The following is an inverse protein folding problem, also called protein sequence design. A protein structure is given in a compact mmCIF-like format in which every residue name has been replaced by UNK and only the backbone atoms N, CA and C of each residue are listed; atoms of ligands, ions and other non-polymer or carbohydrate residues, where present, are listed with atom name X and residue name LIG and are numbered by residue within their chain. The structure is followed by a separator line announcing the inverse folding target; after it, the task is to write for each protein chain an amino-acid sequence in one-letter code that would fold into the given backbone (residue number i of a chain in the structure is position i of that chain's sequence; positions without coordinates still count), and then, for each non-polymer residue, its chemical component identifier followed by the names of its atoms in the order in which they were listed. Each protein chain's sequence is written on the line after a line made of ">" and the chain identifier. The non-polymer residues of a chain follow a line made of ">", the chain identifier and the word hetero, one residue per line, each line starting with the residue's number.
data_IF_725237739548
#
_entry.id   IF_725237739548
#
_cell.length_a   1.000
_cell.length_b   1.000
_cell.length_c   1.000
_cell.angle_alpha   90.00
_cell.angle_beta   90.00
_cell.angle_gamma   90.00
#
_symmetry.space_group_name_H-M   'P 1'
#
loop_
_entity.id
_entity.type
_entity.pdbx_description
1 polymer ?
#
# COMPACT_ATOMS: atom_id res chain seq x y z
N UNK A 1 -31.36 -59.88 16.66
CA UNK A 1 -32.06 -61.32 17.53
C UNK A 1 -33.12 -62.02 16.70
N UNK A 2 -33.82 -62.37 16.06
CA UNK A 2 -34.39 -62.81 15.37
C UNK A 2 -33.47 -64.07 14.12
N UNK A 3 -32.33 -63.29 13.33
CA UNK A 3 -31.24 -64.58 12.66
C UNK A 3 -30.80 -65.66 13.63
N UNK A 4 -30.11 -64.83 15.34
CA UNK A 4 -29.79 -65.55 16.13
C UNK A 4 -30.49 -66.31 16.14
N UNK A 5 -31.74 -66.40 16.66
CA UNK A 5 -32.52 -66.80 17.25
C UNK A 5 -32.90 -68.32 16.13
N UNK A 6 -33.15 -68.04 14.82
CA UNK A 6 -33.15 -68.97 13.83
C UNK A 6 -31.94 -69.83 13.68
N UNK A 7 -30.53 -69.48 13.86
CA UNK A 7 -29.50 -70.58 14.03
C UNK A 7 -29.41 -71.41 15.35
N UNK A 8 -29.69 -71.03 16.38
CA UNK A 8 -30.24 -71.79 17.58
C UNK A 8 -31.49 -72.73 17.22
N UNK A 9 -32.10 -72.42 16.88
CA UNK A 9 -33.66 -73.49 16.70
C UNK A 9 -32.80 -74.27 15.11
N UNK A 10 -32.15 -73.96 14.50
CA UNK A 10 -31.38 -75.32 13.23
C UNK A 10 -30.79 -75.95 13.94
N UNK A 11 -30.12 -75.58 14.65
CA UNK A 11 -28.63 -76.20 15.50
C UNK A 11 -29.32 -77.55 16.68
N UNK A 12 -30.52 -76.58 17.15
CA UNK A 12 -31.23 -77.69 17.95
C UNK A 12 -32.02 -78.89 17.45
N UNK A 13 -32.48 -78.14 16.25
CA UNK A 13 -33.67 -79.36 15.59
C UNK A 13 -32.42 -80.13 14.97
N UNK A 14 -31.43 -80.23 14.46
CA UNK A 14 -29.86 -81.05 13.88
C UNK A 14 -29.71 -81.87 15.30
N UNK A 15 -29.42 -81.24 16.19
CA UNK A 15 -28.78 -82.18 17.48
C UNK A 15 -29.99 -83.24 18.19
N UNK A 16 -31.11 -82.40 18.44
CA UNK A 16 -32.08 -83.51 18.29
C UNK A 16 -32.59 -84.54 17.40
N UNK A 17 -32.50 -84.18 16.21
CA UNK A 17 -32.62 -85.42 15.18
C UNK A 17 -31.21 -86.10 15.14
N UNK A 18 -30.11 -85.74 15.28
CA UNK A 18 -29.35 -86.81 15.51
C UNK A 18 -29.34 -87.69 16.70
N UNK A 19 -29.50 -86.85 18.06
CA UNK A 19 -30.10 -87.59 19.15
C UNK A 19 -31.02 -88.48 19.21
N UNK A 20 -32.36 -88.29 18.88
CA UNK A 20 -33.15 -88.79 18.31
C UNK A 20 -33.02 -89.94 17.52
N UNK A 21 -32.19 -89.75 16.23
CA UNK A 21 -31.49 -91.25 15.66
C UNK A 21 -31.20 -92.15 16.48
N UNK A 22 -30.17 -91.56 17.04
CA UNK A 22 -29.32 -92.48 17.86
C UNK A 22 -30.20 -93.34 18.88
N UNK A 23 -30.92 -92.59 19.41
CA UNK A 23 -32.13 -93.50 20.57
C UNK A 23 -32.93 -94.29 19.75
N UNK A 24 -33.53 -94.00 18.51
CA UNK A 24 -34.27 -94.94 17.95
C UNK A 24 -33.88 -95.91 17.56
N UNK A 25 -32.44 -95.99 17.10
CA UNK A 25 -31.76 -97.29 16.44
C UNK A 25 -30.78 -98.04 17.92
N UNK A 26 -31.01 -97.56 18.94
CA UNK A 26 -30.39 -97.98 20.56
C UNK A 26 -31.35 -99.29 20.60
N UNK A 27 -32.27 -99.36 20.33
CA UNK A 27 -32.48 -100.88 20.50
C UNK A 27 -32.54 -102.16 19.23
N UNK A 28 -31.75 -101.20 17.99
CA UNK A 28 -31.44 -102.09 17.54
C UNK A 28 -29.79 -102.41 17.76
N UNK A 29 -28.98 -101.79 17.98
CA UNK A 29 -27.56 -101.96 18.51
C UNK A 29 -27.12 -102.35 19.95
N UNK A 30 -28.44 -102.23 20.57
CA UNK A 30 -28.03 -102.72 22.26
C UNK A 30 -27.71 -104.34 22.63
N UNK A 31 -28.82 -104.89 21.36
CA UNK A 31 -28.56 -106.21 21.41
C UNK A 31 -27.03 -107.01 20.23
N UNK A 32 -26.82 -105.93 19.88
CA UNK A 32 -25.71 -106.48 19.30
C UNK A 32 -24.59 -105.99 20.01
N UNK A 33 -24.36 -105.23 20.86
CA UNK A 33 -23.40 -104.92 21.81
C UNK A 33 -23.34 -105.46 23.00
N UNK A 34 -24.76 -106.12 23.48
CA UNK A 34 -24.69 -107.10 24.43
C UNK A 34 -24.13 -108.80 24.57
N UNK A 35 -24.71 -109.14 23.09
CA UNK A 35 -24.18 -110.48 22.22
C UNK A 35 -23.41 -110.22 22.02
N UNK A 36 -21.90 -109.14 21.83
CA UNK A 36 -20.88 -109.06 21.83
C UNK A 36 -19.60 -108.84 22.67
N UNK A 37 -20.12 -108.90 23.77
CA UNK A 37 -19.65 -108.61 24.97
C UNK A 37 -18.61 -109.73 25.67
N UNK A 38 -18.65 -110.63 24.80
CA UNK A 38 -17.31 -111.91 24.57
C UNK A 38 -16.28 -112.04 23.93
N UNK A 39 -16.11 -110.71 23.48
CA UNK A 39 -14.53 -110.33 22.64
C UNK A 39 -14.18 -109.49 22.94
N UNK A 40 -12.94 -108.70 22.77
CA UNK A 40 -12.32 -107.78 23.47
C UNK A 40 -11.40 -106.45 22.91
N UNK A 41 -11.50 -107.43 21.55
CA UNK A 41 -11.01 -106.83 20.89
C UNK A 41 -11.15 -106.08 19.01
N UNK A 42 -12.44 -105.53 19.26
CA UNK A 42 -12.87 -105.12 17.98
C UNK A 42 -13.91 -103.55 18.37
N UNK A 43 -14.22 -103.88 19.72
CA UNK A 43 -15.29 -102.44 20.33
C UNK A 43 -14.18 -100.76 20.39
N UNK A 44 -13.25 -101.33 20.25
CA UNK A 44 -12.23 -99.84 20.58
C UNK A 44 -12.31 -98.80 19.36
N UNK A 45 -12.75 -99.55 18.32
CA UNK A 45 -12.62 -98.07 17.22
C UNK A 45 -13.52 -97.71 16.69
N UNK A 46 -14.80 -98.17 17.29
CA UNK A 46 -16.28 -97.48 17.02
C UNK A 46 -16.20 -96.27 18.08
N UNK A 47 -15.79 -96.57 19.38
CA UNK A 47 -16.10 -95.54 20.45
C UNK A 47 -14.73 -94.41 19.93
N UNK A 48 -13.71 -94.50 19.26
CA UNK A 48 -12.78 -93.17 19.25
C UNK A 48 -13.40 -92.66 17.82
N UNK A 49 -13.66 -93.13 16.76
CA UNK A 49 -14.02 -92.80 15.44
C UNK A 49 -15.24 -91.95 15.70
N UNK A 50 -16.71 -92.25 15.92
CA UNK A 50 -17.40 -91.73 16.52
C UNK A 50 -17.73 -89.84 17.26
N UNK A 51 -17.09 -89.45 18.01
CA UNK A 51 -16.30 -88.54 18.71
C UNK A 51 -15.49 -87.36 17.77
N UNK A 52 -14.77 -88.04 17.41
CA UNK A 52 -13.91 -87.29 16.26
C UNK A 52 -14.45 -87.12 15.21
N UNK A 53 -15.04 -87.40 14.49
CA UNK A 53 -16.12 -86.83 13.29
C UNK A 53 -17.25 -85.98 13.57
N UNK A 54 -17.80 -85.98 14.81
CA UNK A 54 -18.72 -84.97 15.64
C UNK A 54 -17.59 -83.85 15.34
N UNK A 55 -16.85 -84.04 16.40
CA UNK A 55 -15.82 -83.00 16.56
C UNK A 55 -14.89 -82.20 15.42
N UNK A 56 -14.92 -82.78 14.32
CA UNK A 56 -13.89 -82.68 13.05
C UNK A 56 -15.78 -81.56 12.43
N UNK A 57 -16.87 -82.54 12.22
CA UNK A 57 -17.57 -81.87 11.61
C UNK A 57 -18.26 -80.61 12.73
N UNK A 58 -18.27 -80.83 13.96
CA UNK A 58 -18.32 -78.89 14.48
C UNK A 58 -17.68 -78.06 14.25
N UNK A 59 -16.08 -78.25 13.99
CA UNK A 59 -15.03 -77.42 14.07
C UNK A 59 -15.07 -76.89 12.34
N UNK A 60 -15.89 -77.72 11.62
CA UNK A 60 -15.48 -76.90 10.44
C UNK A 60 -16.88 -76.39 10.30
N UNK A 61 -18.26 -76.27 10.75
CA UNK A 61 -19.27 -75.54 10.81
C UNK A 61 -19.03 -74.03 11.61
N UNK A 62 -18.31 -74.27 12.92
CA UNK A 62 -18.07 -73.12 13.67
C UNK A 62 -17.13 -72.28 13.24
N UNK A 63 -15.77 -73.02 12.19
CA UNK A 63 -15.10 -72.01 11.58
C UNK A 63 -15.76 -71.83 9.97
N UNK A 64 -16.37 -72.31 9.23
CA UNK A 64 -17.19 -71.27 7.92
C UNK A 64 -18.37 -70.76 8.58
N UNK A 65 -18.61 -70.45 10.01
CA UNK A 65 -19.73 -69.43 10.80
C UNK A 65 -18.98 -68.51 10.84
N UNK A 66 -18.01 -68.67 10.83
CA UNK A 66 -16.70 -67.70 12.20
C UNK A 66 -16.31 -66.99 10.78
N UNK A 67 -16.14 -67.81 9.72
CA UNK A 67 -15.41 -66.49 8.28
C UNK A 67 -16.48 -65.97 7.53
N UNK A 68 -18.04 -66.42 7.96
CA UNK A 68 -18.85 -65.62 7.27
C UNK A 68 -19.31 -64.62 7.96
N UNK A 69 -19.29 -64.70 9.51
CA UNK A 69 -19.52 -63.19 10.31
C UNK A 69 -18.10 -62.35 9.89
N UNK A 70 -17.04 -62.62 9.90
CA UNK A 70 -16.25 -61.97 9.84
C UNK A 70 -15.93 -60.91 8.45
N UNK A 71 -16.18 -62.02 7.22
CA UNK A 71 -16.22 -61.18 5.84
C UNK A 71 -17.69 -60.44 5.68
N UNK A 72 -18.64 -60.89 6.89
CA UNK A 72 -19.85 -59.74 6.53
C UNK A 72 -19.58 -58.62 7.81
N UNK A 73 -18.19 -58.50 8.94
CA UNK A 73 -18.19 -57.75 9.33
C UNK A 73 -17.32 -56.54 8.85
N UNK A 74 -16.28 -57.31 7.63
CA UNK A 74 -15.27 -56.72 6.77
C UNK A 74 -15.91 -55.97 6.17
N UNK A 75 -16.94 -56.28 5.22
CA UNK A 75 -17.79 -55.62 4.20
C UNK A 75 -18.58 -54.36 4.86
N UNK A 76 -18.98 -54.73 6.48
CA UNK A 76 -19.85 -53.15 6.38
C UNK A 76 -18.41 -52.38 7.15
N UNK A 77 -17.17 -52.93 7.88
CA UNK A 77 -16.52 -51.80 8.23
C UNK A 77 -15.90 -51.04 6.71
N UNK A 78 -15.09 -51.80 5.70
CA UNK A 78 -15.11 -51.27 4.15
C UNK A 78 -16.03 -50.04 3.57
N UNK A 79 -17.61 -50.75 3.94
CA UNK A 79 -18.67 -49.65 3.79
C UNK A 79 -18.55 -48.44 4.49
N UNK A 80 -18.06 -48.54 6.12
CA UNK A 80 -18.05 -47.08 6.55
C UNK A 80 -17.26 -46.41 6.53
N UNK A 81 -15.61 -47.59 6.35
CA UNK A 81 -14.82 -46.73 5.57
C UNK A 81 -14.98 -46.10 4.15
N UNK A 82 -15.43 -46.28 3.56
CA UNK A 82 -16.24 -45.65 2.04
C UNK A 82 -17.30 -44.78 2.47
N UNK A 83 -17.90 -44.54 3.17
CA UNK A 83 -18.88 -43.15 3.94
C UNK A 83 -17.39 -42.53 4.42
N UNK A 84 -17.25 -42.48 5.29
CA UNK A 84 -16.02 -41.63 5.33
C UNK A 84 -14.92 -41.08 4.84
N UNK A 85 -14.45 -41.77 3.72
CA UNK A 85 -13.94 -41.25 3.13
C UNK A 85 -14.70 -40.10 2.16
N UNK A 86 -15.79 -40.50 1.31
CA UNK A 86 -16.64 -39.74 0.83
C UNK A 86 -17.18 -38.42 1.27
N UNK A 87 -17.10 -38.50 2.81
CA UNK A 87 -17.43 -37.65 3.70
C UNK A 87 -16.23 -36.18 4.26
N UNK A 88 -15.19 -36.89 3.65
CA UNK A 88 -13.82 -36.24 4.07
C UNK A 88 -13.57 -35.46 2.43
N UNK A 89 -13.81 -36.22 1.83
CA UNK A 89 -13.55 -35.48 0.19
C UNK A 89 -14.26 -34.59 -0.02
N UNK A 90 -15.44 -34.66 0.08
CA UNK A 90 -16.98 -33.69 0.14
C UNK A 90 -16.36 -32.45 0.97
N UNK A 91 -15.67 -32.28 2.67
CA UNK A 91 -15.13 -31.97 3.61
C UNK A 91 -14.12 -30.76 2.97
N UNK A 92 -13.61 -31.48 2.17
CA UNK A 92 -11.81 -30.83 1.46
C UNK A 92 -12.48 -30.40 0.48
N UNK A 93 -13.22 -30.75 -0.37
CA UNK A 93 -14.15 -29.76 -1.60
C UNK A 93 -14.84 -28.21 -0.89
N UNK A 94 -15.39 -28.70 0.04
CA UNK A 94 -15.95 -27.42 0.29
C UNK A 94 -14.87 -26.83 0.94
N UNK A 95 -14.12 -26.80 1.87
CA UNK A 95 -13.05 -25.99 2.12
C UNK A 95 -12.10 -25.48 1.21
N UNK A 96 -11.73 -26.10 0.24
CA UNK A 96 -10.98 -25.52 -1.33
C UNK A 96 -11.81 -24.83 -1.71
N UNK A 97 -13.24 -24.91 -2.18
CA UNK A 97 -14.13 -23.84 -2.76
C UNK A 97 -14.19 -22.73 -1.97
N UNK A 98 -14.47 -22.98 -0.62
CA UNK A 98 -14.23 -21.76 0.10
C UNK A 98 -12.85 -21.05 0.30
N UNK A 99 -11.87 -21.39 0.37
CA UNK A 99 -10.90 -20.79 0.43
C UNK A 99 -10.31 -20.41 -1.15
N UNK A 100 -10.60 -20.97 -1.97
CA UNK A 100 -10.87 -20.19 -3.41
C UNK A 100 -11.84 -18.69 -3.52
N UNK A 101 -12.59 -18.80 -2.90
CA UNK A 101 -13.42 -17.75 -2.99
C UNK A 101 -13.19 -16.29 -2.23
N UNK A 102 -12.31 -17.03 -0.73
CA UNK A 102 -11.34 -15.98 0.10
C UNK A 102 -10.11 -15.48 -0.79
N UNK A 103 -9.52 -16.49 -1.42
CA UNK A 103 -8.33 -15.61 -2.16
C UNK A 103 -9.27 -14.55 -3.30
N UNK A 104 -9.74 -14.77 -3.93
CA UNK A 104 -10.96 -14.41 -4.91
C UNK A 104 -11.09 -12.75 -4.48
N UNK A 105 -11.81 -13.05 -3.28
CA UNK A 105 -12.18 -11.69 -2.78
C UNK A 105 -11.03 -10.91 -2.37
N UNK A 106 -10.14 -11.43 -1.61
CA UNK A 106 -8.95 -10.69 -1.53
C UNK A 106 -7.84 -10.35 -2.24
N UNK A 107 -8.19 -10.89 -3.67
CA UNK A 107 -7.25 -10.28 -4.49
C UNK A 107 -7.86 -9.46 -5.06
N UNK A 108 -9.34 -9.31 -5.30
CA UNK A 108 -10.45 -8.21 -5.58
C UNK A 108 -10.28 -6.60 -4.74
N UNK A 109 -10.15 -7.11 -3.82
CA UNK A 109 -10.37 -6.28 -2.24
C UNK A 109 -8.87 -5.40 -2.51
N UNK A 110 -7.64 -6.13 -2.81
CA UNK A 110 -6.32 -5.63 -2.74
C UNK A 110 -6.14 -4.58 -4.32
N UNK A 111 -6.92 -5.26 -5.18
CA UNK A 111 -6.64 -4.96 -6.59
C UNK A 111 -7.48 -3.44 -6.54
N UNK A 112 -8.64 -3.39 -5.89
CA UNK A 112 -9.02 -2.35 -5.85
C UNK A 112 -8.71 -1.18 -5.10
N UNK A 113 -7.89 -1.31 -3.88
CA UNK A 113 -7.39 -0.84 -2.82
C UNK A 113 -6.07 0.34 -3.60
N UNK A 114 -5.08 -0.62 -4.54
CA UNK A 114 -4.53 -0.56 -5.28
C UNK A 114 -4.71 0.32 -6.37
N UNK A 115 -5.96 0.03 -7.11
CA UNK A 115 -6.67 1.49 -7.98
C UNK A 115 -6.53 2.51 -7.28
N UNK A 116 -7.29 3.00 -6.10
CA UNK A 116 -7.94 3.87 -5.53
C UNK A 116 -6.46 4.48 -4.63
N UNK A 117 -5.68 3.81 -4.30
CA UNK A 117 -4.16 4.34 -4.23
C UNK A 117 -3.15 5.10 -5.47
N UNK A 118 -3.46 4.93 -6.90
CA UNK A 118 -2.93 4.68 -7.80
C UNK A 118 -3.62 5.99 -8.10
N UNK A 119 -5.26 5.95 -8.12
CA UNK A 119 -5.76 7.49 -8.71
C UNK A 119 -5.25 8.41 -7.33
N UNK A 120 -5.43 8.18 -6.08
CA UNK A 120 -5.18 9.33 -5.00
C UNK A 120 -3.47 9.87 -5.73
N UNK A 121 -2.67 8.85 -5.58
CA UNK A 121 -1.18 9.32 -5.85
C UNK A 121 -1.29 10.23 -7.27
N UNK A 122 -2.01 9.73 -7.99
CA UNK A 122 -2.16 10.83 -9.30
C UNK A 122 -2.64 11.94 -9.16
N UNK A 123 -3.88 12.22 -8.53
CA UNK A 123 -3.87 13.31 -8.52
C UNK A 123 -2.96 14.39 -7.43
N UNK A 124 -2.54 13.75 -6.41
CA UNK A 124 -1.52 14.40 -5.24
C UNK A 124 -0.47 14.94 -6.24
N UNK A 125 0.08 14.01 -7.16
CA UNK A 125 0.83 14.58 -8.32
C UNK A 125 0.70 15.36 -9.22
N UNK A 126 -0.54 15.89 -9.67
CA UNK A 126 -1.29 16.65 -10.47
C UNK A 126 -1.34 17.85 -9.53
N UNK A 127 -1.43 18.00 -8.57
CA UNK A 127 -1.64 19.15 -7.54
C UNK A 127 -0.47 19.75 -6.80
N UNK A 128 0.77 19.01 -7.06
CA UNK A 128 2.32 19.23 -6.86
C UNK A 128 2.74 19.76 -7.68
N UNK A 129 2.49 19.29 -9.30
CA UNK A 129 2.43 20.18 -10.70
C UNK A 129 2.09 21.34 -10.75
N UNK A 130 0.80 21.35 -10.21
CA UNK A 130 0.07 22.76 -10.61
C UNK A 130 0.81 23.73 -9.59
N UNK A 131 1.19 23.42 -8.59
CA UNK A 131 1.80 24.35 -7.53
C UNK A 131 2.87 24.62 -7.99
N UNK A 132 3.86 23.68 -8.53
CA UNK A 132 5.34 23.93 -8.82
C UNK A 132 5.49 24.97 -10.27
N UNK A 133 4.42 24.89 -11.03
CA UNK A 133 3.93 25.64 -12.40
C UNK A 133 3.44 27.25 -11.20
N UNK A 134 2.78 27.06 -10.62
CA UNK A 134 2.18 28.55 -10.13
C UNK A 134 3.13 29.34 -9.47
N UNK A 135 4.14 28.62 -8.53
CA UNK A 135 5.29 29.37 -7.83
C UNK A 135 6.35 29.82 -8.93
N UNK A 136 6.35 28.92 -10.01
CA UNK A 136 7.57 29.57 -11.34
C UNK A 136 6.64 30.32 -12.21
N UNK A 137 4.98 30.35 -12.38
CA UNK A 137 4.85 32.09 -12.60
C UNK A 137 4.76 32.92 -11.59
N UNK A 138 4.57 32.82 -10.66
CA UNK A 138 5.44 33.98 -9.42
C UNK A 138 6.55 34.67 -9.32
N UNK A 139 7.35 33.62 -9.41
CA UNK A 139 9.08 33.86 -9.74
C UNK A 139 9.40 34.66 -11.01
N UNK A 140 8.76 34.42 -11.84
CA UNK A 140 8.73 34.75 -13.56
C UNK A 140 8.44 35.98 -14.00
N UNK A 141 7.18 36.39 -12.75
CA UNK A 141 6.96 37.92 -12.94
C UNK A 141 7.36 38.54 -11.72
N UNK A 142 7.72 38.12 -10.92
CA UNK A 142 8.76 39.23 -10.07
C UNK A 142 10.34 39.70 -10.18
N UNK A 143 10.67 38.44 -10.80
CA UNK A 143 12.03 38.68 -12.02
C UNK A 143 11.80 39.72 -12.93
N UNK A 144 10.75 39.81 -13.43
CA UNK A 144 10.48 40.91 -14.83
C UNK A 144 9.74 42.14 -14.04
N UNK A 145 9.34 42.34 -12.73
CA UNK A 145 9.58 43.50 -12.01
C UNK A 145 10.42 44.24 -11.61
N UNK A 146 11.80 43.16 -11.02
CA UNK A 146 13.55 43.80 -10.60
C UNK A 146 13.62 44.50 -12.23
N UNK A 147 13.63 43.81 -12.94
CA UNK A 147 14.05 44.06 -14.43
C UNK A 147 13.46 45.36 -14.97
N UNK A 148 12.07 45.95 -14.40
CA UNK A 148 11.94 46.83 -15.03
C UNK A 148 12.06 47.78 -14.21
N UNK A 149 12.33 47.57 -12.28
CA UNK A 149 12.80 48.74 -11.38
C UNK A 149 14.45 48.74 -11.98
N UNK A 150 15.03 48.53 -12.26
CA UNK A 150 16.78 48.00 -12.75
C UNK A 150 16.54 49.04 -13.83
N UNK A 151 15.53 48.69 -15.11
CA UNK A 151 16.09 49.62 -15.78
C UNK A 151 15.17 51.29 -15.86
N UNK A 152 14.43 51.35 -15.07
CA UNK A 152 13.90 52.59 -14.33
C UNK A 152 14.77 53.65 -13.53
N UNK A 153 15.65 52.58 -12.58
CA UNK A 153 16.70 53.06 -11.63
C UNK A 153 17.49 53.91 -12.86
N UNK A 154 18.18 53.02 -13.72
CA UNK A 154 19.33 53.02 -14.62
C UNK A 154 18.83 54.27 -14.94
N UNK A 155 17.67 54.53 -16.36
CA UNK A 155 17.33 55.98 -16.83
C UNK A 155 17.24 56.74 -15.95
N UNK A 156 16.41 57.14 -14.79
CA UNK A 156 16.50 57.98 -14.14
C UNK A 156 17.84 58.49 -13.37
N UNK A 157 18.59 57.72 -13.36
CA UNK A 157 20.16 58.16 -12.69
C UNK A 157 20.95 58.25 -14.28
N UNK A 158 20.66 58.05 -14.97
CA UNK A 158 21.16 58.55 -16.14
C UNK A 158 20.53 59.84 -16.38
N UNK A 159 19.32 60.44 -16.46
CA UNK A 159 19.06 61.62 -17.08
C UNK A 159 19.27 62.60 -15.34
N UNK A 160 19.10 62.21 -14.20
CA UNK A 160 19.84 63.33 -13.07
C UNK A 160 20.77 63.22 -13.62
N UNK A 161 21.75 62.36 -13.46
CA UNK A 161 23.62 62.56 -13.97
C UNK A 161 23.51 63.40 -14.99
N UNK A 162 22.81 63.26 -16.08
CA UNK A 162 23.34 65.18 -17.08
C UNK A 162 23.72 66.73 -16.07
N UNK A 163 23.20 66.19 -15.01
CA UNK A 163 23.25 67.86 -14.09
C UNK A 163 24.90 67.99 -14.56
N UNK A 164 25.92 67.05 -14.21
CA UNK A 164 27.24 66.95 -14.05
C UNK A 164 27.75 67.67 -15.32
N UNK A 165 26.86 67.83 -16.53
CA UNK A 165 27.40 67.87 -17.64
C UNK A 165 26.81 69.18 -18.36
N UNK A 166 25.81 70.10 -17.42
CA UNK A 166 25.05 70.76 -17.81
C UNK A 166 23.96 70.46 -19.35
N UNK A 167 23.61 69.16 -19.35
CA UNK A 167 22.93 68.86 -20.60
C UNK A 167 21.52 68.30 -19.56
N UNK A 168 21.09 68.62 -18.29
CA UNK A 168 19.89 68.05 -17.81
C UNK A 168 18.72 68.96 -18.34
N UNK A 169 17.88 68.03 -18.36
CA UNK A 169 16.64 68.20 -19.20
C UNK A 169 15.12 67.42 -17.45
N UNK A 170 14.46 68.55 -16.73
CA UNK A 170 13.75 68.42 -15.94
C UNK A 170 12.36 67.61 -16.45
N UNK A 171 12.31 67.94 -18.12
CA UNK A 171 11.56 66.82 -18.47
C UNK A 171 11.53 65.53 -18.98
N UNK A 172 12.44 65.00 -18.94
CA UNK A 172 12.49 63.53 -19.11
C UNK A 172 12.53 63.39 -17.48
N UNK A 173 13.15 63.40 -16.49
CA UNK A 173 13.02 63.08 -15.11
C UNK A 173 12.03 62.79 -14.88
N UNK A 174 11.21 63.81 -14.81
CA UNK A 174 9.66 63.72 -14.75
C UNK A 174 9.07 62.54 -15.09
N UNK A 175 9.37 61.86 -16.36
CA UNK A 175 8.64 60.85 -16.68
C UNK A 175 8.80 59.21 -15.90
N UNK A 176 10.13 59.78 -15.18
CA UNK A 176 10.37 58.21 -14.54
C UNK A 176 10.05 58.64 -12.75
N UNK A 177 9.63 59.73 -12.09
CA UNK A 177 8.70 59.67 -10.79
C UNK A 177 7.55 58.73 -10.75
N UNK A 178 6.66 58.91 -11.43
CA UNK A 178 5.96 57.81 -11.49
C UNK A 178 6.25 56.25 -11.81
N UNK A 179 7.37 56.51 -12.34
CA UNK A 179 7.71 54.69 -12.63
C UNK A 179 8.33 54.28 -10.47
N UNK A 180 9.56 54.96 -10.58
CA UNK A 180 10.24 54.91 -9.43
C UNK A 180 9.36 54.61 -8.08
N UNK A 181 8.26 55.74 -7.95
CA UNK A 181 7.23 54.73 -6.85
C UNK A 181 6.71 53.43 -6.91
N UNK A 182 5.53 53.76 -8.30
CA UNK A 182 5.48 52.43 -8.57
C UNK A 182 6.10 51.35 -8.14
N UNK A 183 7.49 51.31 -8.51
CA UNK A 183 8.89 50.25 -7.85
C UNK A 183 8.87 50.21 -6.65
N UNK A 184 8.57 51.38 -5.73
CA UNK A 184 9.27 51.14 -4.63
C UNK A 184 7.92 50.76 -3.93
N UNK A 185 6.85 50.99 -3.93
CA UNK A 185 5.42 50.65 -3.43
C UNK A 185 5.20 49.05 -3.73
N UNK A 186 6.12 48.65 -4.49
CA UNK A 186 5.76 46.87 -4.69
C UNK A 186 6.77 46.33 -3.64
N UNK A 187 7.73 47.32 -3.18
CA UNK A 187 9.03 46.80 -2.54
C UNK A 187 8.76 46.36 -1.11
N UNK A 188 8.95 45.17 -0.40
CA UNK A 188 8.80 45.15 1.07
C UNK A 188 9.81 45.95 1.63
N UNK A 189 8.74 46.74 3.09
CA UNK A 189 8.62 47.87 3.53
C UNK A 189 10.09 47.58 4.80
N UNK A 190 10.86 46.33 4.84
CA UNK A 190 11.70 46.61 5.70
C UNK A 190 12.77 45.97 5.25
N UNK A 191 13.03 45.48 3.68
CA UNK A 191 14.07 45.54 2.59
C UNK A 191 14.96 46.36 2.74
N UNK A 192 16.43 45.86 2.82
CA UNK A 192 17.39 46.99 2.51
C UNK A 192 17.16 47.29 1.34
N UNK A 193 17.14 46.78 0.05
CA UNK A 193 16.69 47.91 -1.26
C UNK A 193 15.70 48.62 -1.20
N UNK A 194 14.47 48.51 -0.42
CA UNK A 194 13.46 49.38 -0.07
C UNK A 194 13.93 50.64 0.70
N UNK A 195 14.62 50.52 1.39
CA UNK A 195 15.31 51.45 2.03
C UNK A 195 16.90 52.11 1.38
N UNK A 196 17.58 51.73 0.04
CA UNK A 196 18.33 52.24 -0.78
C UNK A 196 17.42 52.74 -1.42
N UNK A 197 16.32 52.30 -1.87
CA UNK A 197 15.70 53.05 -3.08
C UNK A 197 14.76 54.50 -2.52
N UNK A 198 14.64 54.34 -1.38
CA UNK A 198 14.02 55.61 -0.79
C UNK A 198 15.08 56.63 -0.96
N UNK A 199 16.23 56.18 0.08
CA UNK A 199 17.50 57.06 -0.37
C UNK A 199 17.53 57.72 -1.37
N UNK A 200 18.12 56.27 -2.52
CA UNK A 200 18.06 57.43 -4.23
C UNK A 200 17.25 57.87 -4.79
N UNK A 201 15.57 57.92 -4.20
CA UNK A 201 14.98 58.73 -4.85
C UNK A 201 14.76 60.61 -4.03
N UNK A 202 15.15 60.56 -2.93
CA UNK A 202 15.35 61.24 -2.12
C UNK A 202 16.45 62.44 -2.72
N UNK A 203 17.88 61.87 -2.85
CA UNK A 203 19.39 62.13 -3.34
C UNK A 203 18.90 62.69 -4.86
N UNK A 204 18.27 62.05 -5.33
CA UNK A 204 17.52 62.27 -7.28
C UNK A 204 16.72 63.58 -6.44
N UNK A 205 15.95 63.42 -6.12
CA UNK A 205 14.89 64.89 -5.97
C UNK A 205 15.42 66.09 -5.15
N UNK A 206 16.22 66.08 -4.43
CA UNK A 206 16.96 67.35 -3.96
C UNK A 206 17.88 67.93 -5.13
N UNK A 207 18.76 67.21 -6.10
CA UNK A 207 19.42 67.58 -6.92
C UNK A 207 18.64 68.08 -7.74
N UNK A 208 17.41 67.55 -8.61
CA UNK A 208 16.18 68.40 -9.14
C UNK A 208 15.73 69.93 -8.92
N UNK A 209 15.41 69.23 -7.27
CA UNK A 209 14.89 70.66 -6.58
C UNK A 209 16.06 72.17 -6.92
N UNK A 210 17.09 71.25 -6.37
CA UNK A 210 18.08 72.93 -6.11
C UNK A 210 18.86 73.29 -7.36
N UNK A 211 18.61 72.30 -8.61
CA UNK A 211 18.87 72.67 -9.94
C UNK A 211 17.67 73.38 -10.36
N UNK A 212 16.34 72.93 -10.25
CA UNK A 212 15.15 73.76 -10.89
C UNK A 212 15.04 75.10 -10.08
N UNK A 213 15.98 75.61 -8.85
CA UNK A 213 15.94 76.91 -8.52
C UNK A 213 17.16 77.63 -9.49
N UNK A 214 17.92 77.41 -10.64
CA UNK A 214 19.48 77.66 -10.78
C UNK A 214 18.95 77.89 -12.09
N UNK A 215 19.48 79.03 -12.59
CA UNK A 215 19.85 79.21 -14.38
C UNK A 215 20.50 78.13 -14.90
N UNK A 216 20.50 77.33 -15.94
CA UNK A 216 20.57 76.83 -16.70
C UNK A 216 22.68 76.63 -16.92
N UNK A 217 23.25 77.43 -16.76
CA UNK A 217 24.65 77.24 -16.22
C UNK A 217 25.00 77.15 -14.95
N UNK A 218 24.27 77.41 -13.94
CA UNK A 218 24.53 77.24 -12.57
C UNK A 218 24.02 75.65 -12.02
N UNK A 219 23.22 74.58 -12.97
CA UNK A 219 22.80 73.64 -12.66
C UNK A 219 24.21 72.33 -12.25
N UNK A 220 25.33 72.76 -13.34
CA UNK A 220 26.23 72.23 -12.92
C UNK A 220 27.12 71.51 -11.30
N UNK A 221 27.03 73.01 -10.69
CA UNK A 221 27.49 73.70 -9.59
C UNK A 221 26.51 72.64 -8.84
N UNK A 222 25.10 72.15 -8.24
CA UNK A 222 23.90 71.66 -7.73
C UNK A 222 25.02 70.48 -7.27
N UNK A 223 26.23 69.43 -8.59
CA UNK A 223 26.07 68.67 -8.58
C UNK A 223 27.12 68.39 -7.50
N UNK A 224 28.05 69.52 -7.51
CA UNK A 224 29.31 69.58 -6.46
C UNK A 224 29.16 70.54 -5.25
N UNK A 225 28.17 70.43 -5.19
CA UNK A 225 27.11 71.29 -3.47
C UNK A 225 27.61 69.88 -2.31
N UNK A 226 28.35 70.46 -1.47
CA UNK A 226 28.89 69.84 -0.40
C UNK A 226 27.24 69.34 0.65
N UNK A 227 27.15 67.92 1.10
CA UNK A 227 26.19 67.75 2.44
C UNK A 227 27.07 67.58 3.56
N UNK A 228 27.12 68.83 4.52
CA UNK A 228 27.76 68.46 5.78
C UNK A 228 27.72 67.23 6.31
N UNK A 229 26.65 66.39 6.90
CA UNK A 229 25.85 65.50 6.93
C UNK A 229 26.65 64.48 6.72
N UNK A 230 27.62 64.34 5.66
CA UNK A 230 28.21 62.97 4.68
C UNK A 230 29.55 63.70 4.90
N UNK A 231 30.03 64.61 5.92
CA UNK A 231 31.54 64.39 5.59
C UNK A 231 32.28 65.26 4.30
N UNK A 232 31.14 66.34 4.02
CA UNK A 232 31.66 67.10 2.51
C UNK A 232 31.47 66.55 1.20
N UNK A 233 30.92 65.34 1.47
CA UNK A 233 30.86 64.60 0.21
C UNK A 233 29.85 65.73 -0.49
N UNK A 234 29.84 65.87 -1.95
CA UNK A 234 29.11 66.15 -2.73
C UNK A 234 28.03 65.57 -3.07
N UNK A 235 26.74 66.24 -3.31
CA UNK A 235 25.36 65.72 -3.36
C UNK A 235 24.90 65.01 -4.48
N UNK A 236 26.07 64.97 -5.59
CA UNK A 236 26.15 64.10 -6.73
C UNK A 236 26.42 62.99 -6.72
N UNK A 237 27.74 62.87 -6.06
CA UNK A 237 28.22 61.51 -5.56
C UNK A 237 27.28 60.77 -4.56
N UNK A 238 27.05 61.59 -3.59
CA UNK A 238 26.16 60.77 -2.76
C UNK A 238 24.76 60.15 -3.47
N UNK A 239 23.64 60.48 -4.39
CA UNK A 239 23.02 60.22 -5.42
C UNK A 239 24.03 59.28 -5.95
N UNK A 240 24.73 59.02 -6.91
CA UNK A 240 25.44 58.26 -7.56
C UNK A 240 25.92 56.87 -6.88
N UNK A 241 26.27 57.09 -5.76
CA UNK A 241 26.47 56.00 -4.43
C UNK A 241 24.96 54.74 -4.45
N UNK A 242 24.11 55.87 -4.05
CA UNK A 242 23.33 55.38 -3.78
C UNK A 242 22.35 54.83 -4.47
N UNK A 243 22.30 55.24 -6.25
CA UNK A 243 21.71 54.38 -7.50
C UNK A 243 22.69 52.93 -7.35
N UNK A 244 24.24 53.24 -7.45
CA UNK A 244 24.52 52.02 -7.67
C UNK A 244 24.63 51.05 -6.26
N UNK A 245 24.38 51.18 -5.46
CA UNK A 245 23.89 50.36 -4.17
C UNK A 245 22.14 49.94 -4.21
N UNK A 246 21.21 50.35 -4.76
CA UNK A 246 20.02 50.11 -5.59
C UNK A 246 20.29 49.25 -6.88
N UNK A 247 21.12 49.48 -7.72
CA UNK A 247 21.19 48.34 -8.67
C UNK A 247 21.85 47.21 -8.29
N UNK A 248 22.88 47.13 -7.32
CA UNK A 248 23.48 45.93 -6.85
C UNK A 248 22.52 45.14 -6.00
N UNK A 249 21.95 45.82 -4.94
CA UNK A 249 20.68 45.02 -4.97
C UNK A 249 19.59 44.53 -5.36
N UNK A 250 19.04 44.75 -6.39
CA UNK A 250 18.21 44.28 -7.10
C UNK A 250 19.06 42.91 -8.31
N UNK A 251 20.32 43.18 -8.75
CA UNK A 251 21.12 42.03 -9.51
C UNK A 251 21.50 41.11 -8.52
N UNK A 252 21.31 41.05 -7.05
CA UNK A 252 21.37 40.32 -5.89
C UNK A 252 20.30 39.62 -5.78
N UNK A 253 19.07 40.24 -5.61
CA UNK A 253 17.64 39.88 -5.52
C UNK A 253 17.14 39.32 -7.02
N UNK A 254 17.80 39.45 -7.99
CA UNK A 254 17.61 38.19 -9.36
C UNK A 254 18.45 36.98 -9.68
N UNK A 255 19.33 37.03 -8.63
CA UNK A 255 20.29 36.46 -8.53
C UNK A 255 20.20 35.12 -7.76
N UNK A 256 19.37 35.58 -6.40
CA UNK A 256 18.86 34.80 -5.42
C UNK A 256 17.39 34.08 -6.24
N UNK A 257 16.82 35.21 -6.76
CA UNK A 257 15.57 34.25 -7.09
C UNK A 257 15.88 33.12 -8.44
N UNK A 258 16.83 33.50 -9.07
CA UNK A 258 17.43 32.38 -10.31
C UNK A 258 17.92 31.07 -9.90
N UNK A 259 18.13 30.96 -8.28
CA UNK A 259 19.03 29.75 -7.62
C UNK A 259 17.98 29.51 -6.67
N UNK A 260 16.33 30.27 -6.74
CA UNK A 260 15.36 29.69 -5.87
C UNK A 260 14.73 28.46 -7.22
N UNK A 261 14.89 28.38 -8.38
CA UNK A 261 14.13 27.92 -9.63
C UNK A 261 14.73 26.40 -9.65
#
# INVERSE_FOLDING_TARGET
>A
MWRLFLFFLITFVIFAGVVGGLLYTADQWIPIVTTRLGKAEETNKLLVVLPAAIATLLAALTSGVSALMQTGAQRAMNRELATQKAAIDEDLDRKRNTLLEQLDNKKTDNMKALEDHKTLLAKELDEHRDEISRKRAELGEEIEYLKEARDTATYYRFFVGQLRVGAYSGRETKAYHAKLVIARDRLPRESDLYLEWCAFMQWGRLLEENAGKRKTTGQVEVWEEPIPEHGDLELGVIFADSGERVLALIEEAIAHLRTTR
#
